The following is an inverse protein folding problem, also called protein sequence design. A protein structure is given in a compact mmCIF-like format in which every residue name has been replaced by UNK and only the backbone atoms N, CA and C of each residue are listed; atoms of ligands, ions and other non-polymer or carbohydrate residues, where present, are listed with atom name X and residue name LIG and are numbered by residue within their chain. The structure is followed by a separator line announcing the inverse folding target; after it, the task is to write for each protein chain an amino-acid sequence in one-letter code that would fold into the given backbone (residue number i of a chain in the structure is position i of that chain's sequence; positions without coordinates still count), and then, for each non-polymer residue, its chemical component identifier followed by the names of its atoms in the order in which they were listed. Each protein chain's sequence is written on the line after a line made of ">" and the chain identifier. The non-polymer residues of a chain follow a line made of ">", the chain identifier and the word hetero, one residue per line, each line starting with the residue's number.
data_IF_124423663739
#
_entry.id   IF_124423663739
#
_cell.length_a   1.000
_cell.length_b   1.000
_cell.length_c   1.000
_cell.angle_alpha   90.00
_cell.angle_beta   90.00
_cell.angle_gamma   90.00
#
_symmetry.space_group_name_H-M   'P 1'
#
loop_
_entity.id
_entity.type
_entity.pdbx_description
1 polymer ?
#
# COMPACT_ATOMS: atom_id res chain seq x y z
N UNK A 1 -1.09 -21.03 10.34
CA UNK A 1 -0.12 -21.76 9.58
C UNK A 1 1.09 -22.06 10.36
N UNK A 2 1.21 -23.39 10.26
CA UNK A 2 2.51 -23.48 10.62
C UNK A 2 3.88 -23.56 9.68
N UNK A 3 4.08 -22.19 9.34
CA UNK A 3 5.00 -21.50 8.28
C UNK A 3 5.35 -20.14 9.04
N UNK A 4 6.62 -19.79 8.80
CA UNK A 4 6.58 -18.37 9.31
C UNK A 4 5.69 -17.29 8.38
N UNK A 5 5.92 -15.90 8.60
CA UNK A 5 5.02 -15.22 8.29
C UNK A 5 5.20 -14.91 7.00
N UNK A 6 6.59 -14.36 6.90
CA UNK A 6 7.31 -13.97 5.25
C UNK A 6 7.20 -15.24 4.58
N UNK A 7 7.37 -16.77 4.89
CA UNK A 7 6.46 -17.87 3.81
C UNK A 7 6.01 -17.69 3.18
N UNK A 8 4.58 -17.33 4.39
CA UNK A 8 3.32 -17.40 3.90
C UNK A 8 3.24 -16.14 3.08
N UNK A 9 3.13 -15.05 3.44
CA UNK A 9 3.08 -13.89 2.35
C UNK A 9 3.57 -14.19 1.03
N UNK A 10 4.58 -14.42 1.12
CA UNK A 10 5.60 -15.02 -0.23
C UNK A 10 4.93 -15.79 -0.92
N UNK A 11 4.64 -16.69 -0.59
CA UNK A 11 3.85 -18.10 -1.16
C UNK A 11 2.44 -17.74 -1.69
N UNK A 12 1.63 -17.28 -0.69
CA UNK A 12 0.03 -16.86 -0.43
C UNK A 12 -0.47 -15.64 -1.49
N UNK A 13 0.89 -14.33 -1.65
CA UNK A 13 -0.04 -13.34 -1.85
C UNK A 13 1.48 -12.97 -2.76
N UNK A 14 2.59 -12.59 -2.54
CA UNK A 14 3.67 -12.11 -3.58
C UNK A 14 3.78 -13.04 -4.95
N UNK A 15 3.94 -14.29 -4.77
CA UNK A 15 3.87 -15.34 -6.12
C UNK A 15 2.64 -14.90 -6.72
N UNK A 16 1.10 -15.39 -6.09
CA UNK A 16 -0.09 -15.41 -6.93
C UNK A 16 -0.17 -13.84 -7.63
N UNK A 17 0.09 -13.04 -6.82
CA UNK A 17 -0.06 -11.72 -7.86
C UNK A 17 1.26 -11.34 -8.37
N UNK A 18 2.50 -12.26 -8.84
CA UNK A 18 3.47 -11.77 -9.34
C UNK A 18 4.31 -11.10 -8.75
N UNK A 19 4.35 -10.54 -7.86
CA UNK A 19 5.03 -9.33 -7.07
C UNK A 19 6.67 -9.20 -6.59
N UNK A 20 7.04 -9.81 -7.91
CA UNK A 20 8.79 -10.18 -7.85
C UNK A 20 9.92 -9.15 -7.17
N UNK A 21 9.35 -8.29 -7.07
CA UNK A 21 10.08 -7.48 -6.75
C UNK A 21 9.85 -7.11 -4.99
N UNK A 22 8.86 -7.76 -4.34
CA UNK A 22 8.36 -6.98 -3.41
C UNK A 22 8.91 -8.40 -2.24
N UNK A 23 9.13 -7.92 -0.98
CA UNK A 23 10.08 -8.67 -0.21
C UNK A 23 10.33 -8.05 1.42
N UNK A 24 10.82 -8.58 2.31
CA UNK A 24 11.14 -8.23 3.61
C UNK A 24 12.49 -8.34 3.78
N UNK A 25 13.69 -8.97 2.60
CA UNK A 25 15.01 -8.31 2.96
C UNK A 25 14.88 -7.12 2.34
N UNK A 26 16.29 -6.27 3.24
CA UNK A 26 16.93 -4.89 2.19
C UNK A 26 17.29 -5.53 1.25
N UNK A 27 17.02 -4.90 0.28
CA UNK A 27 18.07 -5.46 -1.41
C UNK A 27 18.74 -4.19 -1.60
N UNK A 28 19.69 -4.21 -1.85
CA UNK A 28 20.91 -3.37 -2.79
C UNK A 28 20.10 -1.97 -3.17
N UNK A 29 18.79 -2.18 -3.78
CA UNK A 29 17.39 -1.46 -4.34
C UNK A 29 16.77 -0.54 -3.42
N UNK A 30 16.75 -0.61 -2.08
CA UNK A 30 16.23 0.52 -1.26
C UNK A 30 16.43 1.80 -1.70
N UNK A 31 15.54 2.37 -1.65
CA UNK A 31 15.94 3.81 -2.32
C UNK A 31 15.75 4.29 -0.72
N UNK A 32 17.12 5.22 -0.86
CA UNK A 32 17.69 5.48 0.83
C UNK A 32 16.74 6.70 0.91
N UNK A 33 16.66 6.83 2.41
CA UNK A 33 15.70 7.40 3.37
C UNK A 33 15.83 8.94 3.81
N UNK A 34 15.49 9.75 3.87
CA UNK A 34 15.95 11.67 3.79
C UNK A 34 14.89 12.19 5.38
N UNK A 35 15.27 12.45 5.88
CA UNK A 35 14.99 13.25 7.24
C UNK A 35 14.58 14.74 6.91
N UNK A 36 15.60 14.97 5.90
CA UNK A 36 16.26 16.61 5.52
C UNK A 36 16.72 16.42 4.36
N UNK A 37 16.48 17.11 3.44
CA UNK A 37 17.64 17.39 2.27
C UNK A 37 18.97 17.39 2.36
N UNK A 38 19.85 17.61 3.63
CA UNK A 38 20.80 17.51 3.91
C UNK A 38 21.25 16.51 4.77
N UNK A 39 20.30 15.42 5.28
CA UNK A 39 20.32 14.42 6.32
C UNK A 39 20.41 13.02 5.39
N UNK A 40 22.11 12.02 5.62
CA UNK A 40 22.14 10.94 4.85
C UNK A 40 21.65 9.80 5.58
N UNK A 41 20.67 9.44 5.06
CA UNK A 41 20.13 7.70 5.64
C UNK A 41 20.48 6.94 6.72
N UNK A 42 19.04 7.07 7.69
CA UNK A 42 19.17 6.13 8.45
C UNK A 42 19.10 4.69 7.90
N UNK A 43 19.65 3.51 7.91
CA UNK A 43 19.03 2.13 8.00
C UNK A 43 17.64 1.79 8.90
N UNK A 44 16.85 1.26 8.05
CA UNK A 44 15.68 0.56 8.83
C UNK A 44 16.47 -0.31 9.23
N UNK A 45 16.21 -0.63 10.88
CA UNK A 45 16.32 -2.00 11.29
C UNK A 45 15.70 -3.30 11.00
N UNK A 46 15.73 -4.36 10.23
CA UNK A 46 15.29 -5.40 10.06
C UNK A 46 14.42 -5.68 11.34
N UNK A 47 13.42 -6.05 11.11
CA UNK A 47 12.44 -6.41 12.57
C UNK A 47 11.79 -5.88 13.16
N UNK A 48 11.90 -4.11 13.07
CA UNK A 48 11.02 -3.44 14.02
C UNK A 48 9.99 -3.13 13.12
N UNK A 49 8.63 -3.59 13.48
CA UNK A 49 7.43 -3.65 13.06
C UNK A 49 7.14 -5.06 12.47
N UNK A 50 7.68 -6.01 12.17
CA UNK A 50 7.35 -7.36 11.81
C UNK A 50 6.48 -7.48 10.49
N UNK A 51 4.91 -7.95 10.85
CA UNK A 51 3.94 -7.78 9.94
C UNK A 51 3.37 -6.29 9.63
N UNK A 52 3.93 -5.40 10.21
CA UNK A 52 3.07 -3.95 10.09
C UNK A 52 4.04 -2.90 9.04
N UNK A 53 5.39 -3.16 9.11
CA UNK A 53 5.58 -2.28 8.34
C UNK A 53 7.38 -2.95 7.94
N UNK A 54 7.42 -4.19 7.64
CA UNK A 54 8.51 -4.54 7.13
C UNK A 54 8.97 -5.45 5.94
N UNK A 55 7.39 -4.98 4.50
CA UNK A 55 7.28 -5.30 3.69
C UNK A 55 8.22 -3.95 2.80
N UNK A 56 8.67 -4.08 1.63
CA UNK A 56 9.54 -3.21 1.12
C UNK A 56 8.82 -3.86 -0.63
N UNK A 57 8.35 -2.57 -0.73
CA UNK A 57 7.74 -2.82 -2.39
C UNK A 57 8.56 -1.64 -3.46
N UNK A 58 7.72 -1.88 -4.50
CA UNK A 58 7.76 -0.64 -5.24
C UNK A 58 6.38 -0.48 -6.29
N UNK A 59 6.20 0.64 -6.49
CA UNK A 59 4.58 1.40 -7.35
C UNK A 59 4.05 -0.03 -8.50
N UNK A 60 5.08 -0.59 -9.54
CA UNK A 60 4.44 -2.00 -9.78
C UNK A 60 3.62 -3.21 -9.54
N UNK A 61 4.91 -3.04 -8.57
CA UNK A 61 4.37 -4.32 -7.86
C UNK A 61 2.65 -4.31 -6.90
N UNK A 62 2.59 -3.23 -6.10
CA UNK A 62 1.62 -2.44 -5.56
C UNK A 62 0.34 -2.80 -6.82
N UNK A 63 0.59 -1.91 -8.54
CA UNK A 63 -0.56 -1.98 -8.66
C UNK A 63 -0.76 -3.36 -9.23
N UNK A 64 -0.11 -4.41 -9.39
CA UNK A 64 -0.51 -5.86 -9.58
C UNK A 64 -0.93 -7.00 -8.02
N UNK A 65 -0.87 -5.83 -7.20
CA UNK A 65 -1.22 -6.52 -5.57
C UNK A 65 -3.04 -5.62 -6.02
N UNK A 66 -3.10 -4.81 -6.37
CA UNK A 66 -4.37 -4.26 -6.34
C UNK A 66 -5.50 -4.90 -7.49
N UNK A 67 -4.86 -5.31 -8.57
CA UNK A 67 -5.45 -5.96 -9.72
C UNK A 67 -5.39 -6.97 -9.18
N UNK A 68 -4.88 -8.24 -8.57
CA UNK A 68 -4.81 -9.06 -7.96
C UNK A 68 -6.12 -9.05 -6.69
N UNK A 69 -6.40 -8.47 -6.16
CA UNK A 69 -7.66 -8.21 -5.50
C UNK A 69 -8.65 -8.17 -5.40
N UNK A 70 -9.20 -6.82 -7.12
CA UNK A 70 -10.03 -6.67 -7.55
C UNK A 70 -10.71 -7.93 -8.61
N UNK A 71 -9.45 -8.33 -9.17
CA UNK A 71 -10.23 -9.68 -9.76
C UNK A 71 -10.43 -11.14 -8.97
N UNK A 72 -10.01 -10.77 -8.13
CA UNK A 72 -10.74 -11.95 -6.87
C UNK A 72 -9.37 -13.10 -7.47
N UNK A 73 -8.39 -12.91 -7.44
CA UNK A 73 -7.43 -14.02 -7.57
C UNK A 73 -6.42 -14.02 -6.29
N UNK A 74 -6.88 -13.08 -5.20
CA UNK A 74 -5.89 -13.40 -4.07
C UNK A 74 -6.96 -13.88 -2.95
N UNK A 75 -8.34 -13.41 -3.07
CA UNK A 75 -8.95 -13.98 -2.45
C UNK A 75 -10.47 -14.13 -3.00
N UNK A 76 -11.39 -14.39 -2.57
CA UNK A 76 -12.97 -14.45 -3.14
C UNK A 76 -13.75 -13.04 -3.19
N UNK A 77 -14.85 -12.88 -4.35
CA UNK A 77 -15.26 -11.25 -4.27
C UNK A 77 -16.67 -11.70 -2.83
N UNK A 78 -16.83 -12.45 -2.27
CA UNK A 78 -17.60 -12.41 -0.76
C UNK A 78 -16.59 -11.81 0.13
N UNK A 79 -15.08 -12.26 0.33
CA UNK A 79 -13.84 -11.81 1.12
C UNK A 79 -13.53 -10.69 0.63
N UNK A 80 -13.39 -10.12 -0.69
CA UNK A 80 -12.86 -8.87 -0.90
C UNK A 80 -13.99 -7.81 -0.50
N UNK A 81 -15.41 -7.83 -0.37
CA UNK A 81 -16.54 -7.38 -0.08
C UNK A 81 -16.56 -7.05 1.19
N UNK A 82 -16.14 -7.83 2.12
CA UNK A 82 -16.24 -8.09 3.49
C UNK A 82 -14.89 -7.38 3.91
N UNK A 83 -13.78 -7.29 3.27
CA UNK A 83 -12.54 -6.38 3.70
C UNK A 83 -12.86 -5.09 3.72
N UNK A 84 -13.46 -4.79 2.60
CA UNK A 84 -13.77 -3.30 2.04
C UNK A 84 -15.42 -2.94 2.44
N UNK A 85 -15.65 -3.48 3.57
CA UNK A 85 -17.25 -2.99 4.24
C UNK A 85 -16.99 -2.36 5.64
N UNK A 86 -16.88 -0.93 5.85
CA UNK A 86 -16.29 -0.46 6.61
C UNK A 86 -17.63 -1.08 8.35
N UNK A 87 -16.55 -1.05 9.14
CA UNK A 87 -17.27 -1.96 10.39
C UNK A 87 -17.25 -0.52 11.59
N UNK A 88 -16.25 -0.30 11.82
CA UNK A 88 -15.83 0.89 12.62
C UNK A 88 -15.43 2.34 12.34
N UNK A 89 -16.07 3.57 12.71
CA UNK A 89 -15.53 4.63 11.89
C UNK A 89 -15.93 4.19 10.02
N UNK A 90 -14.92 4.91 9.40
CA UNK A 90 -15.20 4.24 7.96
C UNK A 90 -13.58 3.29 7.83
N UNK A 91 -13.53 2.36 8.52
CA UNK A 91 -12.32 1.02 8.66
C UNK A 91 -12.81 -0.25 8.01
N UNK A 92 -12.57 -0.71 7.27
CA UNK A 92 -12.60 -2.38 6.78
C UNK A 92 -11.21 -2.85 7.45
N UNK A 93 -11.00 -3.96 6.70
CA UNK A 93 -9.71 -4.87 6.95
C UNK A 93 -8.74 -4.68 6.23
N UNK A 94 -8.29 -3.41 7.38
CA UNK A 94 -6.49 -2.91 6.56
C UNK A 94 -7.03 -1.93 5.90
N UNK A 95 -8.31 -1.41 5.56
CA UNK A 95 -8.50 -0.45 4.94
C UNK A 95 -9.30 0.72 5.13
N UNK A 96 -9.11 1.90 4.54
CA UNK A 96 -10.24 3.33 5.01
C UNK A 96 -11.04 3.01 3.37
N UNK A 97 -12.43 2.63 3.94
CA UNK A 97 -13.45 2.78 2.72
C UNK A 97 -14.29 4.55 2.83
N UNK A 98 -14.20 5.01 1.86
CA UNK A 98 -14.74 6.70 1.50
C UNK A 98 -16.17 6.19 1.15
N UNK A 99 -17.22 6.58 2.00
CA UNK A 99 -18.51 6.71 1.64
C UNK A 99 -19.15 6.85 0.50
N UNK A 100 -18.49 8.33 0.44
CA UNK A 100 -18.78 9.02 -0.59
C UNK A 100 -18.10 8.98 -1.68
N UNK A 101 -16.97 8.42 -2.11
CA UNK A 101 -16.12 8.16 -3.29
C UNK A 101 -15.93 6.76 -3.67
N UNK A 102 -16.33 5.67 -2.92
CA UNK A 102 -16.20 4.43 -3.50
C UNK A 102 -14.79 4.07 -3.42
N UNK A 103 -13.86 5.08 -2.59
CA UNK A 103 -12.93 5.23 -2.47
C UNK A 103 -12.00 4.41 -1.51
N UNK A 104 -10.89 2.79 -1.79
CA UNK A 104 -10.57 2.22 -0.53
C UNK A 104 -8.80 2.47 -0.74
N UNK A 105 -8.54 2.93 0.80
CA UNK A 105 -7.62 3.33 0.87
C UNK A 105 -6.48 2.83 1.86
N UNK A 106 -5.36 3.43 2.20
CA UNK A 106 -4.57 2.79 3.28
C UNK A 106 -3.42 3.74 2.86
N UNK A 107 -2.84 4.15 4.39
CA UNK A 107 -1.27 4.91 4.35
C UNK A 107 -0.68 4.29 5.05
N UNK A 108 1.07 4.60 4.69
CA UNK A 108 1.81 4.47 5.51
C UNK A 108 3.07 4.83 5.74
N UNK A 109 3.80 5.04 7.08
CA UNK A 109 4.26 5.84 7.68
C UNK A 109 5.15 5.01 8.65
N UNK A 110 6.91 4.78 8.50
CA UNK A 110 7.76 4.33 9.30
C UNK A 110 9.48 5.16 9.07
N UNK A 111 9.76 6.24 9.75
CA UNK A 111 10.78 7.05 9.70
C UNK A 111 10.82 7.69 9.04
N UNK A 112 11.82 7.52 8.08
CA UNK A 112 11.49 8.41 6.49
C UNK A 112 11.32 7.99 4.94
N UNK A 113 10.47 6.85 5.04
CA UNK A 113 9.15 6.38 4.28
C UNK A 113 7.94 6.75 4.73
N UNK A 114 7.15 7.26 3.48
CA UNK A 114 5.71 7.45 3.79
C UNK A 114 5.39 6.50 2.16
N UNK A 115 4.03 5.84 2.51
CA UNK A 115 3.36 5.23 1.08
C UNK A 115 1.41 5.46 1.59
N UNK A 116 1.30 5.81 0.30
CA UNK A 116 0.06 5.87 0.18
C UNK A 116 -0.44 5.13 -0.99
N UNK A 117 -2.28 4.63 -0.92
CA UNK A 117 -2.72 3.63 -1.72
C UNK A 117 -3.82 4.03 -1.74
N UNK A 118 -4.60 4.09 -2.53
CA UNK A 118 -6.11 4.63 -2.85
C UNK A 118 -6.52 3.99 -4.29
N UNK A 119 -8.01 3.14 -4.50
CA UNK A 119 -8.47 2.72 -5.54
C UNK A 119 -9.86 2.87 -5.23
N UNK A 120 -10.43 2.66 -6.48
CA UNK A 120 -11.70 2.18 -6.74
C UNK A 120 -12.02 0.41 -6.68
N UNK A 121 -12.71 -0.10 -6.49
CA UNK A 121 -13.21 -1.41 -6.67
C UNK A 121 -13.47 -1.88 -8.20
N UNK A 122 -13.81 -0.81 -8.77
CA UNK A 122 -13.44 -1.23 -10.32
C UNK A 122 -12.38 -0.74 -11.51
N UNK A 123 -11.47 -0.81 -10.66
CA UNK A 123 -10.56 -0.05 -11.14
C UNK A 123 -10.00 0.97 -11.91
N UNK A 124 -11.16 2.06 -11.66
CA UNK A 124 -11.33 2.85 -12.66
C UNK A 124 -10.69 3.70 -12.17
N UNK A 125 -10.16 4.38 -11.03
CA UNK A 125 -9.00 4.79 -10.44
C UNK A 125 -8.10 4.17 -9.22
N UNK A 126 -6.83 4.43 -9.57
CA UNK A 126 -5.50 3.65 -8.72
C UNK A 126 -4.73 4.65 -8.38
N UNK A 127 -4.77 5.14 -7.03
CA UNK A 127 -3.52 6.26 -7.06
C UNK A 127 -2.23 4.97 -5.93
N UNK A 128 -0.86 5.56 -6.34
CA UNK A 128 0.21 4.62 -5.56
C UNK A 128 1.31 5.39 -5.68
N UNK A 129 1.46 5.80 -4.24
CA UNK A 129 2.57 6.47 -3.86
C UNK A 129 3.41 6.27 -2.89
N UNK A 130 4.64 6.39 -3.55
CA UNK A 130 6.23 5.66 -2.51
C UNK A 130 7.23 7.21 -2.19
N UNK A 131 7.46 7.05 -1.12
CA UNK A 131 8.56 8.60 -0.50
C UNK A 131 8.99 7.88 0.25
N UNK A 132 10.77 8.23 0.30
CA UNK A 132 11.30 8.34 1.00
C UNK A 132 12.11 9.52 1.64
N UNK A 133 11.25 10.35 1.97
CA UNK A 133 11.16 11.46 2.46
C UNK A 133 10.53 11.86 3.72
N UNK A 134 10.91 12.00 4.84
CA UNK A 134 9.91 12.22 6.49
C UNK A 134 8.89 12.76 6.18
N UNK A 135 9.39 14.07 5.71
CA UNK A 135 8.31 15.15 5.28
C UNK A 135 7.03 15.04 4.84
N UNK A 136 7.39 14.19 3.85
CA UNK A 136 6.37 14.12 2.33
C UNK A 136 5.34 13.86 2.94
N UNK A 137 3.94 14.01 2.02
CA UNK A 137 2.80 13.53 2.59
C UNK A 137 2.05 13.08 0.78
N UNK A 138 2.48 11.43 0.52
CA UNK A 138 1.75 10.94 -0.15
C UNK A 138 0.67 11.01 -0.94
N UNK A 139 -0.68 11.22 0.88
CA UNK A 139 -2.20 11.10 0.82
C UNK A 139 -2.69 12.86 0.41
N UNK A 140 -1.71 13.82 0.98
CA UNK A 140 -2.01 15.42 0.52
C UNK A 140 -2.33 15.49 -1.22
N UNK A 141 -1.02 15.05 -1.67
CA UNK A 141 -0.93 14.66 -2.76
C UNK A 141 -2.23 14.09 -3.67
N UNK A 142 -2.17 13.40 -3.13
CA UNK A 142 -3.74 12.39 -3.47
C UNK A 142 -4.74 12.98 -3.61
N UNK A 143 -5.28 13.90 -2.20
CA UNK A 143 -6.22 14.38 -2.04
C UNK A 143 -6.35 15.86 -3.06
N UNK A 144 -5.15 16.48 -3.20
CA UNK A 144 -5.20 17.48 -4.39
C UNK A 144 -5.26 17.28 -6.12
N UNK A 145 -4.64 16.04 -6.32
CA UNK A 145 -5.11 15.50 -7.47
C UNK A 145 -6.40 15.26 -7.93
N UNK A 146 -7.31 15.22 -6.69
CA UNK A 146 -9.07 14.40 -6.50
C UNK A 146 -9.80 15.80 -6.62
N UNK A 147 -8.62 16.53 -5.77
CA UNK A 147 -9.87 17.95 -6.15
C UNK A 147 -9.56 18.40 -7.27
N UNK A 148 -8.45 18.65 -7.94
CA UNK A 148 -8.12 19.39 -9.54
C UNK A 148 -8.95 18.29 -10.38
N UNK A 149 -9.05 16.64 -10.43
CA UNK A 149 -9.58 16.43 -11.34
C UNK A 149 -10.99 16.07 -11.13
N UNK A 150 -11.78 16.33 -9.74
CA UNK A 150 -13.00 16.31 -9.75
C UNK A 150 -14.05 17.02 -10.89
N UNK A 151 -13.93 17.82 -11.44
CA UNK A 151 -14.68 18.83 -12.02
C UNK A 151 -14.73 17.84 -13.74
N UNK A 152 -13.72 17.03 -14.03
CA UNK A 152 -13.66 16.59 -15.19
C UNK A 152 -14.27 15.05 -14.86
N UNK A 153 -14.56 14.77 -14.04
CA UNK A 153 -15.20 12.98 -13.77
C UNK A 153 -16.75 13.29 -13.37
N UNK A 154 -17.30 14.60 -12.75
CA UNK A 154 -18.64 14.66 -12.56
C UNK A 154 -19.63 14.24 -13.61
#
# INVERSE_FOLDING_TARGET
>A
SKTSYEKYIKENILKPSGMMNTGFESTDKLAVGYQDIYDNAWTLYPGVGYSATSLISNVPDLLKWVDALCTNKLISEKSFKEMTTPYKGNYGYGFVVSKDSNMISHTGKIDKYNAALAFTKDENQIYIALSNYSNSSPINLFNNIQKTLAPFYG
#
